data_IF_482641889101
#
_entry.id   IF_482641889101
#
_cell.length_a   1.000
_cell.length_b   1.000
_cell.length_c   1.000
_cell.angle_alpha   90.00
_cell.angle_beta   90.00
_cell.angle_gamma   90.00
#
_symmetry.space_group_name_H-M   'P 1'
#
loop_
_entity.id
_entity.type
_entity.pdbx_description
1 polymer ?
#
# COMPACT_ATOMS: atom_id res chain seq x y z
N UNK A 1 -35.26 -15.56 -27.80
CA UNK A 1 -34.45 -14.49 -27.68
C UNK A 1 -34.59 -13.58 -26.63
N UNK A 2 -33.86 -13.11 -25.55
CA UNK A 2 -33.88 -12.56 -24.54
C UNK A 2 -33.24 -11.46 -25.02
N UNK A 3 -34.23 -9.87 -24.97
CA UNK A 3 -33.70 -8.65 -25.38
C UNK A 3 -32.90 -8.07 -24.08
N UNK A 4 -31.69 -8.15 -24.20
CA UNK A 4 -30.94 -7.79 -22.61
C UNK A 4 -30.91 -5.90 -23.09
N UNK A 5 -31.93 -5.62 -21.81
CA UNK A 5 -32.27 -4.34 -21.94
C UNK A 5 -31.11 -3.56 -20.79
N UNK A 6 -31.11 -2.51 -21.32
CA UNK A 6 -30.21 -1.38 -20.33
C UNK A 6 -30.40 -1.36 -18.95
N UNK A 7 -29.27 -1.36 -18.06
CA UNK A 7 -29.69 -1.48 -16.69
C UNK A 7 -30.18 -0.31 -16.09
N UNK A 8 -29.61 0.90 -16.66
CA UNK A 8 -30.10 2.13 -16.49
C UNK A 8 -30.05 2.84 -17.12
N UNK A 9 -30.42 4.88 -16.90
CA UNK A 9 -31.17 5.69 -17.91
C UNK A 9 -29.87 6.62 -18.24
N UNK A 10 -28.45 6.39 -17.06
CA UNK A 10 -27.09 6.94 -17.37
C UNK A 10 -27.44 8.74 -16.87
N UNK A 11 -26.78 9.41 -17.37
CA UNK A 11 -26.08 10.71 -17.01
C UNK A 11 -27.54 11.82 -17.80
N UNK A 12 -28.70 12.33 -17.33
CA UNK A 12 -29.29 13.03 -17.90
C UNK A 12 -29.47 14.13 -17.83
N UNK A 13 -29.77 15.22 -19.25
CA UNK A 13 -29.54 16.46 -18.56
C UNK A 13 -30.64 16.99 -17.58
N UNK A 14 -30.68 17.82 -16.96
CA UNK A 14 -31.39 18.36 -15.92
C UNK A 14 -31.91 20.16 -16.55
N UNK A 15 -33.04 20.91 -15.91
CA UNK A 15 -33.15 21.94 -16.38
C UNK A 15 -31.93 23.21 -15.47
N UNK A 16 -31.33 24.22 -15.62
CA UNK A 16 -30.02 24.99 -14.62
C UNK A 16 -31.03 25.81 -13.71
N UNK A 17 -32.48 25.06 -13.16
CA UNK A 17 -33.03 25.76 -11.95
C UNK A 17 -33.12 25.26 -10.61
N UNK A 18 -33.53 25.50 -9.53
CA UNK A 18 -33.85 24.93 -8.45
C UNK A 18 -34.37 23.62 -8.31
N UNK A 19 -33.50 22.27 -8.18
CA UNK A 19 -34.16 20.86 -7.68
C UNK A 19 -34.87 20.66 -6.48
N UNK A 20 -36.24 20.42 -6.83
CA UNK A 20 -37.40 20.80 -5.87
C UNK A 20 -37.58 19.66 -5.05
N UNK A 21 -37.37 17.94 -5.33
CA UNK A 21 -37.26 17.18 -4.86
C UNK A 21 -36.01 17.26 -3.53
N UNK A 22 -35.95 17.54 -2.49
CA UNK A 22 -35.01 17.60 -1.14
C UNK A 22 -34.23 16.68 -1.70
N UNK A 23 -34.66 15.19 -1.66
CA UNK A 23 -33.27 14.00 -1.76
C UNK A 23 -32.61 14.11 -3.15
N UNK A 24 -33.02 14.34 -4.50
CA UNK A 24 -32.81 14.17 -5.26
C UNK A 24 -31.37 16.14 -5.04
N UNK A 25 -32.13 17.00 -4.51
CA UNK A 25 -31.18 18.21 -4.14
C UNK A 25 -29.93 18.00 -3.31
N UNK A 26 -30.12 17.00 -2.26
CA UNK A 26 -29.05 16.47 -1.46
C UNK A 26 -27.89 16.24 -2.04
N UNK A 27 -28.90 14.61 -3.28
CA UNK A 27 -27.51 13.98 -3.75
C UNK A 27 -26.77 15.22 -4.66
N UNK A 28 -27.46 15.75 -5.87
CA UNK A 28 -27.20 16.29 -6.51
C UNK A 28 -25.90 17.33 -5.84
N UNK A 29 -26.10 17.74 -4.52
CA UNK A 29 -25.37 18.66 -4.05
C UNK A 29 -24.23 18.44 -3.31
N UNK A 30 -24.27 16.61 -3.39
CA UNK A 30 -23.34 16.18 -2.76
C UNK A 30 -22.56 15.85 -4.07
N UNK A 31 -22.72 15.33 -5.03
CA UNK A 31 -21.72 15.09 -6.56
C UNK A 31 -21.19 16.53 -7.15
N UNK A 32 -22.14 17.41 -7.08
CA UNK A 32 -21.67 18.87 -7.73
C UNK A 32 -20.59 19.53 -6.47
N UNK A 33 -20.70 19.14 -5.88
CA UNK A 33 -19.80 20.20 -4.35
C UNK A 33 -18.43 19.05 -4.67
N UNK A 34 -18.38 17.45 -4.59
CA UNK A 34 -17.32 16.84 -5.32
C UNK A 34 -16.62 17.37 -6.08
N UNK A 35 -17.22 17.62 -7.68
CA UNK A 35 -16.47 17.96 -9.22
C UNK A 35 -16.00 19.32 -8.98
N UNK A 36 -16.37 19.90 -8.45
CA UNK A 36 -16.32 21.38 -8.02
C UNK A 36 -14.89 21.59 -7.54
N UNK A 37 -14.37 20.75 -6.44
CA UNK A 37 -13.28 21.01 -5.57
C UNK A 37 -12.56 20.25 -6.35
N UNK A 38 -12.35 19.28 -7.02
CA UNK A 38 -12.04 18.43 -8.07
C UNK A 38 -11.34 19.34 -8.91
N UNK A 39 -12.12 20.11 -10.10
CA UNK A 39 -11.66 21.08 -11.21
C UNK A 39 -10.93 22.13 -10.15
N UNK A 40 -10.97 22.67 -9.03
CA UNK A 40 -10.68 23.85 -8.44
C UNK A 40 -9.29 22.90 -8.16
N UNK A 41 -8.93 22.19 -7.74
CA UNK A 41 -7.48 21.96 -7.26
C UNK A 41 -6.67 21.25 -8.52
N UNK A 42 -7.41 20.63 -9.58
CA UNK A 42 -6.48 20.50 -11.21
C UNK A 42 -6.19 21.81 -11.07
N UNK A 43 -7.25 22.91 -11.37
CA UNK A 43 -7.11 24.28 -11.74
C UNK A 43 -5.70 24.76 -11.00
N UNK A 44 -5.88 24.67 -9.74
CA UNK A 44 -4.72 25.41 -8.74
C UNK A 44 -3.04 24.61 -9.42
N UNK A 45 -3.38 23.10 -9.30
CA UNK A 45 -2.45 22.06 -9.73
C UNK A 45 -1.79 22.60 -11.06
N UNK A 46 -2.26 22.87 -12.18
CA UNK A 46 -2.10 22.92 -13.26
C UNK A 46 -1.17 24.44 -13.60
N UNK A 47 -2.21 25.36 -12.70
CA UNK A 47 -1.31 26.86 -13.14
C UNK A 47 -0.88 27.56 -11.86
N UNK A 48 -0.93 27.04 -10.93
CA UNK A 48 0.25 27.81 -9.63
C UNK A 48 -0.89 28.65 -9.14
N UNK A 49 -1.87 28.92 -9.90
CA UNK A 49 -3.28 29.77 -9.22
C UNK A 49 -4.00 30.03 -7.32
N UNK A 50 -4.04 30.89 -6.90
CA UNK A 50 -4.47 30.20 -5.33
C UNK A 50 -6.58 30.36 -5.69
N UNK A 51 -6.49 29.41 -5.14
CA UNK A 51 -7.82 29.15 -6.05
C UNK A 51 -8.96 28.73 -3.99
N UNK A 52 -9.82 29.48 -4.16
CA UNK A 52 -10.81 29.02 -3.28
C UNK A 52 -12.02 29.09 -3.62
N UNK A 53 -13.23 28.10 -2.70
CA UNK A 53 -14.17 27.70 -3.20
C UNK A 53 -15.32 27.67 -1.72
N UNK A 54 -15.89 28.39 -1.34
CA UNK A 54 -17.27 28.38 -0.47
C UNK A 54 -18.69 27.70 -0.94
N UNK A 55 -19.17 26.97 -0.20
CA UNK A 55 -20.93 26.60 -0.41
C UNK A 55 -21.29 26.08 0.40
N UNK A 56 -22.41 26.39 0.57
CA UNK A 56 -23.44 25.70 1.60
C UNK A 56 -24.57 25.03 1.13
N UNK A 57 -24.72 23.71 2.14
CA UNK A 57 -25.77 22.31 2.06
C UNK A 57 -26.96 23.10 1.94
N UNK A 58 -27.74 22.32 0.87
CA UNK A 58 -29.58 22.73 1.44
C UNK A 58 -29.79 22.68 2.71
N UNK A 59 -28.95 22.31 4.15
CA UNK A 59 -28.84 22.43 5.63
C UNK A 59 -28.55 23.55 5.97
N UNK A 60 -27.79 24.16 5.11
CA UNK A 60 -27.01 25.47 5.74
C UNK A 60 -25.34 25.42 6.27
N UNK A 61 -25.14 23.73 6.32
CA UNK A 61 -23.79 23.42 6.42
C UNK A 61 -22.57 23.78 5.65
N UNK A 62 -21.56 25.27 6.04
CA UNK A 62 -20.26 25.46 4.97
C UNK A 62 -19.62 24.44 4.56
N UNK A 63 -19.25 24.62 3.83
CA UNK A 63 -17.90 23.60 2.85
C UNK A 63 -17.42 24.07 2.27
N UNK A 64 -16.11 24.23 2.39
CA UNK A 64 -14.72 24.89 1.91
C UNK A 64 -13.67 23.89 0.61
N UNK A 65 -13.08 24.35 0.12
CA UNK A 65 -11.99 23.64 -0.55
C UNK A 65 -10.94 25.47 -0.80
N UNK A 66 -9.36 25.06 -0.59
CA UNK A 66 -8.44 26.12 -0.57
C UNK A 66 -7.50 25.71 -1.04
N UNK A 67 -6.60 26.18 -1.91
CA UNK A 67 -5.44 26.43 -2.33
C UNK A 67 -4.55 27.42 -2.32
N UNK A 68 -3.28 27.10 -1.53
CA UNK A 68 -2.91 26.74 -0.16
C UNK A 68 -3.66 26.34 0.72
N UNK A 69 -4.84 26.90 0.90
CA UNK A 69 -5.87 26.75 2.45
C UNK A 69 -6.86 28.02 2.12
N UNK A 70 -8.21 27.90 2.52
CA UNK A 70 -9.38 29.07 2.10
C UNK A 70 -8.92 30.23 2.70
N UNK A 71 -8.40 29.69 4.21
CA UNK A 71 -7.89 31.22 4.84
C UNK A 71 -7.24 32.15 4.26
N UNK A 72 -5.78 31.28 3.52
CA UNK A 72 -4.83 32.29 2.99
C UNK A 72 -5.83 32.75 1.54
N UNK A 73 -6.29 31.85 0.79
CA UNK A 73 -6.49 32.80 -0.61
C UNK A 73 -7.91 34.34 0.19
N UNK A 74 -8.92 34.06 1.38
CA UNK A 74 -9.64 34.22 2.04
C UNK A 74 -8.62 36.22 2.54
N UNK A 75 -7.37 36.05 3.02
CA UNK A 75 -6.24 36.79 3.63
C UNK A 75 -6.16 37.37 2.60
N UNK A 76 -5.78 37.18 1.03
CA UNK A 76 -5.22 37.63 0.17
C UNK A 76 -6.49 38.72 -0.67
N UNK A 77 -7.66 38.31 -0.61
CA UNK A 77 -8.76 38.64 -0.66
C UNK A 77 -8.77 39.44 -0.29
N UNK A 78 -8.91 40.28 1.04
CA UNK A 78 -9.21 41.32 1.41
C UNK A 78 -8.42 42.21 1.75
N UNK A 79 -7.29 41.91 1.12
CA UNK A 79 -5.92 42.71 1.26
C UNK A 79 -5.41 43.08 2.40
N UNK A 80 -5.62 42.09 3.27
CA UNK A 80 -4.56 41.84 4.61
C UNK A 80 -3.28 41.44 4.35
N UNK A 81 -2.58 41.67 3.25
CA UNK A 81 -1.36 41.95 3.45
C UNK A 81 -1.04 41.23 5.22
N UNK A 82 -1.42 40.16 5.94
CA UNK A 82 -0.55 40.06 7.09
C UNK A 82 0.73 41.06 7.27
N UNK A 83 1.36 41.40 8.18
CA UNK A 83 2.80 41.60 8.24
C UNK A 83 3.10 40.13 9.08
N UNK A 84 3.15 39.03 8.16
CA UNK A 84 3.70 38.18 8.34
C UNK A 84 5.05 38.58 9.02
N UNK A 85 5.17 38.14 10.04
CA UNK A 85 6.73 37.68 10.88
C UNK A 85 7.53 36.99 10.32
N UNK A 86 8.26 37.47 9.32
CA UNK A 86 8.49 36.41 8.22
C UNK A 86 8.86 35.03 8.79
N UNK A 87 9.31 34.84 9.69
CA UNK A 87 9.60 33.79 10.42
C UNK A 87 8.60 32.58 10.86
N UNK A 88 7.18 33.08 10.73
CA UNK A 88 6.37 31.67 11.05
C UNK A 88 5.53 31.10 9.50
N UNK A 89 6.05 31.88 8.66
CA UNK A 89 5.82 31.56 7.01
C UNK A 89 7.11 30.20 6.66
N UNK A 90 8.55 31.42 7.24
CA UNK A 90 9.06 30.43 6.78
C UNK A 90 9.77 28.91 7.40
N UNK A 91 9.27 28.69 8.47
CA UNK A 91 9.27 27.67 9.39
C UNK A 91 8.18 26.87 8.50
N UNK A 92 6.84 27.04 8.17
CA UNK A 92 5.90 26.24 7.70
C UNK A 92 6.76 25.65 5.87
N UNK A 93 7.42 26.73 5.44
CA UNK A 93 7.63 26.22 4.05
C UNK A 93 8.79 25.69 4.28
N UNK A 94 9.95 25.69 5.09
CA UNK A 94 10.97 25.07 5.53
C UNK A 94 10.23 23.44 5.63
N UNK A 95 9.44 22.91 6.91
CA UNK A 95 8.60 22.00 7.05
C UNK A 95 8.54 21.15 6.09
N UNK A 96 7.31 21.91 5.22
CA UNK A 96 6.97 21.36 3.66
C UNK A 96 7.84 20.87 2.72
N UNK A 97 8.78 21.68 2.78
CA UNK A 97 10.25 21.31 2.16
C UNK A 97 11.18 20.16 2.30
N UNK A 98 11.35 20.00 3.51
CA UNK A 98 11.96 18.96 4.68
C UNK A 98 11.00 17.80 4.63
N UNK A 99 9.77 18.28 4.17
CA UNK A 99 9.00 17.12 4.76
C UNK A 99 8.55 16.05 2.63
N UNK A 100 8.54 17.00 2.03
CA UNK A 100 9.00 16.57 0.26
C UNK A 100 10.27 16.19 0.25
N UNK A 101 11.27 16.63 0.27
CA UNK A 101 12.46 15.87 0.58
C UNK A 101 12.83 14.83 0.88
N UNK A 102 12.55 14.55 2.39
CA UNK A 102 12.54 13.26 2.78
C UNK A 102 11.39 11.77 2.03
N UNK A 103 10.27 12.68 1.57
CA UNK A 103 9.87 11.45 0.26
C UNK A 103 10.45 11.79 -0.77
N UNK A 104 10.69 11.76 -1.21
CA UNK A 104 11.66 12.08 -2.41
C UNK A 104 12.71 11.19 -1.71
N UNK A 105 13.55 11.34 -0.64
CA UNK A 105 14.48 10.43 -0.82
C UNK A 105 14.26 8.65 -0.07
N UNK A 106 12.83 8.46 0.67
CA UNK A 106 12.24 7.24 1.06
C UNK A 106 11.77 6.82 -0.68
N UNK A 107 11.28 7.12 -1.51
CA UNK A 107 10.84 6.88 -2.45
C UNK A 107 12.13 6.30 -3.42
N UNK A 108 13.50 7.01 -3.27
CA UNK A 108 14.58 6.55 -4.28
C UNK A 108 15.01 5.49 -3.56
N UNK A 109 15.20 5.35 -2.44
CA UNK A 109 15.39 4.54 -1.58
C UNK A 109 14.76 2.88 -2.15
N UNK A 110 13.42 3.31 -1.88
CA UNK A 110 12.84 1.54 -2.33
C UNK A 110 12.75 2.02 -4.08
N UNK A 111 13.32 2.48 -4.66
CA UNK A 111 13.60 1.66 -6.53
C UNK A 111 15.06 1.42 -6.00
N UNK A 112 15.88 1.72 -5.77
CA UNK A 112 17.24 1.05 -5.11
C UNK A 112 17.01 -0.37 -4.97
N UNK A 113 15.82 -0.38 -3.70
CA UNK A 113 15.99 -1.67 -2.99
C UNK A 113 15.28 -2.56 -4.27
N UNK A 114 14.57 -2.44 -4.92
CA UNK A 114 13.92 -3.00 -5.97
C UNK A 114 14.68 -3.22 -7.34
N UNK A 115 15.58 -2.71 -7.48
CA UNK A 115 16.75 -2.83 -8.41
C UNK A 115 17.44 -3.98 -7.98
N UNK A 116 17.92 -3.88 -6.76
CA UNK A 116 19.10 -4.99 -6.21
C UNK A 116 18.04 -5.83 -6.09
N UNK A 117 17.23 -6.39 -5.38
CA UNK A 117 16.42 -7.36 -5.50
C UNK A 117 15.82 -7.95 -7.15
N UNK A 118 15.42 -7.32 -7.80
CA UNK A 118 15.56 -7.49 -9.21
C UNK A 118 17.28 -8.06 -10.06
N UNK A 119 18.27 -7.92 -9.69
CA UNK A 119 19.78 -8.37 -10.20
C UNK A 119 19.73 -9.40 -9.10
N UNK A 120 18.97 -9.65 -8.19
CA UNK A 120 19.54 -11.26 -7.35
C UNK A 120 18.49 -11.87 -7.79
N UNK A 121 17.94 -11.72 -8.16
CA UNK A 121 16.28 -12.62 -9.48
C UNK A 121 17.36 -13.04 -10.49
N UNK A 122 17.40 -11.74 -11.04
CA UNK A 122 18.36 -12.27 -12.50
C UNK A 122 19.70 -13.72 -12.15
N UNK A 123 20.14 -13.29 -11.01
CA UNK A 123 21.58 -14.03 -10.66
C UNK A 123 21.07 -15.55 -10.34
N UNK A 124 19.98 -15.40 -9.55
CA UNK A 124 19.44 -16.82 -9.18
C UNK A 124 19.05 -17.30 -10.16
N UNK A 125 18.51 -16.88 -11.59
CA UNK A 125 17.60 -17.68 -12.65
C UNK A 125 19.35 -17.83 -13.40
N UNK A 126 20.20 -17.15 -13.42
CA UNK A 126 21.23 -17.39 -14.17
C UNK A 126 21.91 -18.64 -13.37
N UNK A 127 22.10 -18.96 -12.24
CA UNK A 127 23.09 -19.89 -11.43
C UNK A 127 22.12 -21.10 -11.06
N UNK A 128 20.51 -20.84 -11.62
CA UNK A 128 19.58 -21.87 -12.07
C UNK A 128 19.62 -22.51 -13.17
N UNK A 129 20.11 -21.58 -14.37
CA UNK A 129 20.06 -21.89 -15.66
C UNK A 129 21.17 -22.91 -16.46
N UNK A 130 22.24 -22.97 -15.71
CA UNK A 130 23.79 -23.95 -15.47
C UNK A 130 23.51 -24.82 -15.01
N UNK A 131 22.27 -25.25 -13.60
CA UNK A 131 22.14 -26.45 -13.18
C UNK A 131 20.94 -27.37 -13.69
N UNK A 132 21.78 -28.25 -14.65
CA UNK A 132 21.34 -29.31 -14.52
C UNK A 132 21.32 -30.28 -13.44
N UNK A 133 20.63 -29.69 -12.25
CA UNK A 133 20.37 -30.46 -11.06
C UNK A 133 18.61 -31.00 -11.19
N UNK A 134 19.06 -31.47 -12.16
CA UNK A 134 17.74 -32.97 -12.40
C UNK A 134 18.20 -33.81 -11.12
N UNK A 135 18.23 -33.45 -9.92
CA UNK A 135 18.03 -34.57 -9.09
C UNK A 135 17.28 -35.38 -9.28
N UNK A 136 17.90 -36.92 -9.31
CA UNK A 136 16.37 -38.12 -9.14
C UNK A 136 16.02 -37.78 -8.53
N UNK A 137 15.60 -37.03 -7.48
CA UNK A 137 14.59 -36.79 -6.42
C UNK A 137 13.58 -35.59 -6.88
N UNK A 138 13.56 -35.01 -7.93
CA UNK A 138 12.63 -33.65 -8.94
C UNK A 138 11.99 -34.35 -9.85
N UNK A 139 11.93 -35.80 -10.29
CA UNK A 139 11.01 -36.53 -11.18
C UNK A 139 9.74 -36.56 -10.40
N UNK A 140 8.68 -35.91 -11.16
CA UNK A 140 6.98 -36.18 -10.32
C UNK A 140 7.23 -38.08 -10.18
N UNK A 141 6.10 -38.62 -8.99
CA UNK A 141 6.59 -39.91 -8.24
C UNK A 141 5.64 -40.38 -9.46
N UNK A 142 4.69 -39.41 -10.28
CA UNK A 142 3.66 -40.57 -11.17
C UNK A 142 4.53 -41.22 -12.54
N UNK A 143 5.73 -40.88 -12.53
CA UNK A 143 6.80 -40.78 -13.68
C UNK A 143 7.73 -41.75 -13.74
N UNK A 144 7.80 -42.13 -12.58
CA UNK A 144 8.86 -43.52 -12.10
C UNK A 144 8.47 -45.06 -12.09
N UNK A 145 9.44 -45.81 -12.79
CA UNK A 145 8.90 -47.00 -12.40
C UNK A 145 8.98 -47.65 -11.17
N UNK A 146 8.88 -48.61 -10.85
CA UNK A 146 8.91 -49.73 -9.55
C UNK A 146 10.17 -49.91 -9.29
N UNK A 147 11.28 -49.91 -9.99
CA UNK A 147 12.92 -50.22 -9.52
C UNK A 147 12.85 -49.25 -8.97
N UNK A 148 12.67 -47.92 -10.10
CA UNK A 148 13.67 -46.36 -9.58
C UNK A 148 12.56 -46.02 -8.32
N UNK A 149 11.57 -46.36 -8.07
CA UNK A 149 10.83 -46.09 -7.03
C UNK A 149 11.17 -46.66 -5.75
N UNK A 150 11.69 -48.31 -5.67
CA UNK A 150 12.42 -49.31 -4.57
C UNK A 150 13.62 -48.24 -4.47
N UNK A 151 14.55 -47.32 -5.67
CA UNK A 151 15.69 -47.22 -5.10
C UNK A 151 15.79 -45.95 -4.37
N UNK A 152 14.81 -44.94 -5.16
CA UNK A 152 14.00 -43.87 -4.13
C UNK A 152 14.14 -43.92 -2.62
N UNK A 153 13.27 -44.95 -2.65
CA UNK A 153 12.85 -45.17 -0.76
C UNK A 153 14.38 -45.75 0.11
N UNK A 154 14.72 -46.43 -0.86
CA UNK A 154 15.99 -46.81 -0.46
C UNK A 154 17.28 -45.84 0.11
N UNK A 155 16.86 -44.91 -0.76
CA UNK A 155 18.29 -43.77 -0.45
C UNK A 155 17.56 -42.82 0.59
N UNK A 156 16.04 -42.54 0.90
CA UNK A 156 15.51 -42.08 1.45
C UNK A 156 15.80 -42.23 2.63
N UNK A 157 15.51 -43.68 3.23
CA UNK A 157 15.80 -44.36 3.97
C UNK A 157 17.28 -44.26 4.52
N UNK A 158 18.31 -44.51 4.05
CA UNK A 158 19.69 -44.22 3.89
C UNK A 158 19.61 -43.09 4.78
N UNK A 159 19.02 -41.53 4.28
CA UNK A 159 19.30 -40.24 4.83
C UNK A 159 18.72 -40.04 5.98
N UNK A 160 16.86 -40.90 6.30
CA UNK A 160 17.16 -40.93 7.24
C UNK A 160 17.64 -41.30 8.53
N UNK A 161 18.50 -42.44 8.78
CA UNK A 161 19.34 -43.38 9.26
C UNK A 161 20.40 -42.51 9.44
N UNK A 162 20.93 -41.61 8.22
CA UNK A 162 22.51 -40.84 8.73
C UNK A 162 21.83 -39.78 9.69
N UNK A 163 20.78 -39.08 9.20
CA UNK A 163 20.33 -37.86 9.89
C UNK A 163 20.08 -38.28 10.98
N UNK A 164 19.37 -39.21 11.89
CA UNK A 164 18.97 -39.60 12.90
C UNK A 164 20.39 -39.88 13.88
N UNK A 165 20.30 -40.95 13.50
CA UNK A 165 22.71 -41.01 13.60
C UNK A 165 23.29 -39.87 14.36
N UNK A 166 23.41 -38.98 13.11
CA UNK A 166 23.93 -37.42 13.27
C UNK A 166 23.39 -36.95 14.27
N UNK A 167 21.85 -36.94 14.51
CA UNK A 167 21.03 -36.05 15.45
C UNK A 167 21.30 -36.70 16.90
N UNK A 168 21.27 -37.98 17.21
CA UNK A 168 21.56 -38.65 18.50
C UNK A 168 23.29 -38.46 18.62
N UNK A 169 24.32 -38.61 17.77
CA UNK A 169 26.06 -38.45 18.13
C UNK A 169 26.02 -37.10 18.74
N UNK A 170 25.08 -35.73 17.86
CA UNK A 170 25.31 -34.61 19.01
C UNK A 170 24.86 -34.34 19.85
N UNK A 171 23.47 -35.31 20.49
CA UNK A 171 22.71 -35.05 21.85
C UNK A 171 24.07 -35.86 22.73
N UNK A 172 24.76 -37.15 22.46
CA UNK A 172 25.57 -37.83 23.46
C UNK A 172 26.77 -36.80 24.12
N UNK A 173 27.26 -35.94 22.92
CA UNK A 173 28.30 -34.94 23.37
C UNK A 173 28.86 -33.76 24.06
N UNK A 174 27.24 -33.52 24.15
CA UNK A 174 27.18 -31.92 25.16
C UNK A 174 27.12 -32.07 26.87
N UNK A 175 28.23 -32.80 27.41
CA UNK A 175 28.30 -32.59 28.81
C UNK A 175 29.05 -31.02 28.85
N UNK A 176 28.53 -30.12 29.24
CA UNK A 176 29.18 -28.82 29.48
C UNK A 176 27.88 -27.39 29.72
N UNK A 177 27.67 -27.26 31.24
CA UNK A 177 26.72 -26.30 31.14
C UNK A 177 26.57 -24.97 30.86
N UNK A 178 25.69 -24.49 30.55
CA UNK A 178 25.17 -22.82 30.49
C UNK A 178 23.90 -22.93 30.85
N UNK A 179 23.33 -22.38 31.95
CA UNK A 179 22.04 -22.22 32.00
C UNK A 179 21.45 -20.90 31.15
N UNK A 180 20.29 -20.81 30.93
CA UNK A 180 19.69 -19.73 30.38
C UNK A 180 18.41 -20.16 30.55
N UNK A 181 17.06 -19.58 31.18
CA UNK A 181 16.05 -19.39 31.56
C UNK A 181 15.56 -18.97 30.49
N UNK A 182 14.68 -20.01 30.13
CA UNK A 182 13.42 -19.37 28.92
C UNK A 182 12.13 -19.34 29.88
N UNK A 183 11.74 -17.73 29.77
CA UNK A 183 10.75 -17.51 31.28
C UNK A 183 9.33 -17.61 30.28
N UNK A 184 8.36 -18.37 31.27
CA UNK A 184 7.17 -19.25 31.27
C UNK A 184 6.22 -18.07 30.77
N UNK A 185 5.51 -18.49 29.34
CA UNK A 185 4.50 -18.19 28.97
C UNK A 185 3.19 -18.68 29.65
N UNK A 186 2.55 -17.57 30.16
CA UNK A 186 1.19 -17.91 30.95
C UNK A 186 0.26 -18.15 29.57
N UNK A 187 -0.75 -18.89 30.22
CA UNK A 187 -1.82 -19.26 29.20
C UNK A 187 -2.90 -17.77 29.50
N UNK A 188 -3.43 -17.22 28.08
CA UNK A 188 -4.13 -16.38 28.90
C UNK A 188 -5.93 -16.42 29.24
N UNK A 189 -6.36 -16.23 30.16
CA UNK A 189 -7.11 -15.96 31.57
C UNK A 189 -8.46 -15.81 30.43
N UNK A 190 -8.86 -16.42 30.23
CA UNK A 190 -10.82 -16.00 29.38
C UNK A 190 -11.18 -15.38 30.73
N UNK A 191 -11.85 -14.38 30.70
CA UNK A 191 -12.70 -13.94 31.20
C UNK A 191 -14.28 -13.99 30.63
N UNK A 192 -14.84 -14.29 31.70
CA UNK A 192 -16.83 -13.86 31.63
C UNK A 192 -17.00 -12.65 31.68
#
# INVERSE_FOLDING_TARGET
MAESGKKTRGKQVIELKRIEDDKNRVITFSKRKSGICKKASELATLTGAKVGVVMFSPSGKPYSFGDPSIEDVTNLFQGVSQPSDGSTHHVIEAYRKMKISKLLQDHNDFLHQLDDEKEHGKNLEEMTKGKTSQGWWESPTDDLNVQQLRQMHAAFEKLSKTTHSKINQRNLGGGGASSSSFPAVNPPQTRI
#
